data_IF_476605425840
#
_entry.id   IF_476605425840
#
_cell.length_a   1.000
_cell.length_b   1.000
_cell.length_c   1.000
_cell.angle_alpha   90.00
_cell.angle_beta   90.00
_cell.angle_gamma   90.00
#
_symmetry.space_group_name_H-M   'P 1'
#
loop_
_entity.id
_entity.type
_entity.pdbx_description
1 polymer ?
#
# COMPACT_ATOMS: atom_id res chain seq x y z
N UNK A 1 -11.53 -0.14 6.54
CA UNK A 1 -10.73 1.10 7.05
C UNK A 1 -9.70 -0.36 8.02
N UNK A 2 -8.93 -1.33 7.90
CA UNK A 2 -8.05 -2.00 8.34
C UNK A 2 -7.05 -1.90 9.85
N UNK A 3 -6.88 -0.54 9.37
CA UNK A 3 -5.43 0.19 9.88
C UNK A 3 -6.33 0.82 11.34
N UNK A 4 -7.68 1.02 11.23
CA UNK A 4 -8.09 1.65 12.28
C UNK A 4 -7.86 0.32 13.80
N UNK A 5 -7.48 1.08 14.92
CA UNK A 5 -7.68 0.36 16.23
C UNK A 5 -9.33 0.24 16.33
N UNK A 6 -10.27 1.16 16.26
CA UNK A 6 -11.48 0.92 16.15
C UNK A 6 -12.02 0.35 14.91
N UNK A 7 -11.96 -0.85 14.95
CA UNK A 7 -13.29 -1.39 13.79
C UNK A 7 -14.36 -0.57 13.15
N UNK A 8 -14.19 0.46 11.76
CA UNK A 8 -15.45 0.93 11.00
C UNK A 8 -15.04 0.91 10.01
N UNK A 9 -16.29 1.59 9.07
CA UNK A 9 -16.18 1.67 7.57
C UNK A 9 -15.86 3.05 7.81
N UNK A 10 -15.22 3.72 6.51
CA UNK A 10 -14.58 4.77 6.22
C UNK A 10 -15.38 5.92 6.66
N UNK A 11 -16.70 5.47 6.11
CA UNK A 11 -18.26 6.76 6.25
C UNK A 11 -18.83 6.82 7.67
N UNK A 12 -18.42 5.61 8.54
CA UNK A 12 -18.62 5.88 10.05
C UNK A 12 -17.34 6.85 10.90
N UNK A 13 -16.32 6.72 10.17
CA UNK A 13 -15.19 7.53 10.92
C UNK A 13 -15.47 9.28 10.24
N UNK A 14 -15.61 10.10 11.14
CA UNK A 14 -15.19 11.23 11.19
C UNK A 14 -14.12 11.53 11.05
N UNK A 15 -13.32 11.20 10.48
CA UNK A 15 -12.11 11.30 9.94
C UNK A 15 -11.79 11.09 8.80
N UNK A 16 -10.51 11.85 8.18
CA UNK A 16 -10.39 11.89 6.56
C UNK A 16 -9.31 10.99 6.38
N UNK A 17 -10.11 9.88 6.07
CA UNK A 17 -9.50 8.39 5.51
C UNK A 17 -9.58 8.29 3.79
N UNK A 18 -8.70 8.16 3.40
CA UNK A 18 -8.80 7.59 1.87
C UNK A 18 -8.62 6.13 1.77
N UNK A 19 -9.80 5.82 0.90
CA UNK A 19 -9.26 3.87 0.66
C UNK A 19 -9.62 4.11 -0.94
N UNK A 20 -7.99 3.01 -1.02
CA UNK A 20 -8.09 3.07 -2.44
C UNK A 20 -8.11 1.21 -2.70
N UNK A 21 -9.23 1.02 -3.10
CA UNK A 21 -9.62 -1.11 -3.24
C UNK A 21 -10.16 -1.07 -4.45
N UNK A 22 -9.81 -1.95 -5.39
CA UNK A 22 -10.59 -2.83 -6.11
C UNK A 22 -9.86 -1.81 -7.76
N UNK A 23 -11.17 -1.31 -8.84
CA UNK A 23 -11.05 -0.98 -9.49
C UNK A 23 -10.42 0.40 -9.61
N UNK A 24 -10.55 0.75 -8.49
CA UNK A 24 -10.09 2.47 -8.42
C UNK A 24 -7.89 2.09 -7.98
N UNK A 25 -8.04 1.37 -6.93
CA UNK A 25 -6.83 0.67 -7.14
C UNK A 25 -5.47 0.60 -7.78
N UNK A 26 -6.77 -0.40 -8.74
CA UNK A 26 -6.10 -0.68 -9.67
C UNK A 26 -5.34 0.36 -10.94
N UNK A 27 -6.15 1.22 -11.33
CA UNK A 27 -6.24 2.45 -11.99
C UNK A 27 -5.10 3.26 -11.25
N UNK A 28 -4.64 3.50 -10.07
CA UNK A 28 -3.81 3.83 -9.31
C UNK A 28 -2.65 3.50 -9.17
N UNK A 29 -2.36 2.60 -9.24
CA UNK A 29 -1.29 1.62 -8.98
C UNK A 29 0.30 2.10 -9.83
N UNK A 30 1.50 2.53 -9.36
CA UNK A 30 2.24 2.58 -10.10
C UNK A 30 3.36 1.53 -9.73
N UNK A 31 4.78 2.38 -10.04
CA UNK A 31 5.95 1.67 -9.41
C UNK A 31 6.66 1.94 -8.26
N UNK A 32 5.99 2.98 -7.65
CA UNK A 32 6.04 3.19 -6.39
C UNK A 32 4.97 3.47 -5.33
N UNK A 33 5.35 3.38 -3.50
CA UNK A 33 4.00 3.51 -3.24
C UNK A 33 3.15 4.84 -3.13
N UNK A 34 4.92 5.96 -3.06
CA UNK A 34 4.52 7.60 -2.96
C UNK A 34 3.73 8.19 -4.49
N UNK A 35 3.86 7.20 -5.85
CA UNK A 35 3.13 7.35 -6.95
C UNK A 35 1.91 7.01 -7.17
N UNK A 36 2.10 5.60 -6.65
CA UNK A 36 0.42 5.11 -6.54
C UNK A 36 -0.62 6.18 -5.54
N UNK A 37 -0.31 6.46 -4.55
CA UNK A 37 -1.25 7.30 -3.44
C UNK A 37 -0.78 9.12 -3.73
N UNK A 38 -0.09 9.35 -4.86
CA UNK A 38 -0.05 10.78 -4.92
C UNK A 38 -1.39 11.53 -6.03
N UNK A 39 -2.21 10.49 -6.53
CA UNK A 39 -3.56 11.38 -7.35
C UNK A 39 -4.17 11.96 -6.20
N UNK A 40 -4.15 11.33 -4.59
CA UNK A 40 -5.04 11.55 -3.51
C UNK A 40 -5.13 12.96 -3.05
N UNK A 41 -6.02 13.41 -2.80
CA UNK A 41 -6.07 15.14 -2.32
C UNK A 41 -5.02 15.48 -1.36
N UNK A 42 -4.22 16.37 -1.73
CA UNK A 42 -2.94 16.42 0.18
C UNK A 42 -1.98 15.53 -0.09
N UNK A 43 -2.05 14.77 -0.92
CA UNK A 43 -0.85 13.94 -1.00
C UNK A 43 0.01 13.86 -2.71
N UNK A 44 1.31 13.90 -2.21
CA UNK A 44 2.69 13.75 -3.35
C UNK A 44 3.34 12.39 -3.02
N UNK A 45 4.37 12.49 -4.03
CA UNK A 45 5.54 11.45 -4.03
C UNK A 45 7.09 12.51 -3.82
N UNK A 46 7.61 11.59 -3.26
CA UNK A 46 9.48 12.16 -3.32
C UNK A 46 9.66 11.37 -4.85
N UNK A 47 10.74 11.93 -5.27
CA UNK A 47 11.33 11.27 -6.55
C UNK A 47 12.82 11.13 -6.53
N UNK A 48 13.16 10.12 -6.21
CA UNK A 48 14.67 9.90 -6.13
C UNK A 48 15.28 8.80 -7.55
N UNK A 49 14.42 9.12 -8.87
CA UNK A 49 14.71 8.01 -9.62
C UNK A 49 13.25 6.75 -9.58
N UNK A 50 12.93 6.13 -10.54
CA UNK A 50 11.68 5.56 -10.87
C UNK A 50 10.84 4.57 -10.23
N UNK A 51 11.79 4.17 -9.47
CA UNK A 51 11.74 3.20 -8.16
C UNK A 51 11.62 3.60 -7.24
N UNK A 52 12.00 4.93 -6.92
CA UNK A 52 11.61 5.49 -5.38
C UNK A 52 10.92 6.71 -5.40
N UNK A 53 9.72 6.07 -4.64
CA UNK A 53 8.66 7.18 -4.30
C UNK A 53 8.05 7.02 -2.86
N UNK A 54 8.10 7.93 -2.17
CA UNK A 54 7.70 7.93 -0.91
C UNK A 54 6.55 8.89 -0.76
N UNK A 55 5.34 8.35 -0.22
CA UNK A 55 4.16 8.93 0.40
C UNK A 55 4.57 10.24 1.12
N UNK A 56 4.23 11.82 0.40
CA UNK A 56 4.19 13.25 1.44
C UNK A 56 2.88 13.32 1.37
N UNK A 57 2.55 13.54 2.65
CA UNK A 57 0.96 13.99 2.87
C UNK A 57 1.33 15.56 3.70
N UNK A 58 0.34 16.47 2.95
CA UNK A 58 0.24 17.43 3.60
C UNK A 58 1.69 18.47 3.80
N UNK A 59 2.57 17.87 3.03
CA UNK A 59 4.25 18.68 2.96
C UNK A 59 5.12 17.86 4.12
N UNK A 60 4.55 16.84 4.76
CA UNK A 60 5.17 16.03 5.50
C UNK A 60 5.72 14.63 5.09
N UNK A 61 7.06 14.08 5.09
CA UNK A 61 7.77 13.06 4.32
C UNK A 61 8.43 12.33 5.33
N UNK A 62 9.28 11.62 4.78
CA UNK A 62 10.16 10.91 5.68
C UNK A 62 9.95 10.14 6.89
N UNK A 63 10.14 10.41 8.23
CA UNK A 63 10.27 9.46 9.77
C UNK A 63 8.80 10.07 10.18
N UNK A 64 8.26 11.47 9.63
CA UNK A 64 6.62 11.86 9.76
C UNK A 64 5.21 11.22 9.06
N UNK A 65 5.65 10.95 8.10
CA UNK A 65 5.09 9.74 7.37
C UNK A 65 4.81 8.59 7.72
N UNK A 66 3.78 7.71 8.30
CA UNK A 66 4.27 6.17 8.76
C UNK A 66 3.52 5.46 7.80
N UNK A 67 4.46 4.47 7.19
CA UNK A 67 4.20 3.83 6.90
C UNK A 67 3.89 2.42 6.90
N UNK A 68 2.70 1.97 6.49
CA UNK A 68 1.85 0.40 7.70
C UNK A 68 1.78 -0.91 6.43
N UNK A 69 2.21 -2.13 6.91
CA UNK A 69 2.21 -3.17 6.15
C UNK A 69 0.92 -3.94 7.34
N UNK A 70 -0.07 -3.82 6.67
CA UNK A 70 -1.15 -4.80 7.58
C UNK A 70 -1.54 -4.41 8.67
N UNK A 71 -1.09 -2.72 9.02
CA UNK A 71 -1.59 -2.06 10.33
C UNK A 71 -0.63 -2.12 11.10
N UNK A 72 1.11 -2.97 10.56
CA UNK A 72 1.91 -3.29 11.24
C UNK A 72 2.84 -1.52 10.67
N UNK A 73 3.92 -1.22 11.60
CA UNK A 73 4.60 -0.05 11.38
C UNK A 73 5.54 -1.05 10.61
N UNK A 74 6.05 -0.33 9.17
CA UNK A 74 7.15 -0.66 8.17
C UNK A 74 8.23 0.13 8.45
N UNK A 75 9.44 -1.01 9.45
CA UNK A 75 10.77 0.05 9.42
C UNK A 75 11.55 -0.30 8.20
N UNK A 76 11.85 0.60 7.50
CA UNK A 76 13.03 0.23 6.35
C UNK A 76 13.90 1.31 6.09
N UNK A 77 14.66 1.07 5.41
CA UNK A 77 15.62 2.43 5.16
C UNK A 77 15.73 3.47 5.23
N UNK A 78 14.18 3.29 4.01
CA UNK A 78 13.65 4.82 3.45
C UNK A 78 13.00 5.67 4.37
N UNK A 79 12.67 4.91 5.80
CA UNK A 79 12.06 5.97 6.79
C UNK A 79 13.33 7.39 6.98
N UNK A 80 14.60 7.13 7.07
CA UNK A 80 15.91 7.85 7.32
C UNK A 80 16.71 8.25 6.09
N UNK A 81 16.59 7.41 4.84
CA UNK A 81 17.19 7.94 3.61
C UNK A 81 16.24 7.95 2.41
N UNK A 82 15.69 9.18 1.76
CA UNK A 82 15.31 9.93 0.83
C UNK A 82 15.80 8.71 -0.34
N UNK A 83 16.57 8.63 -0.86
CA UNK A 83 17.34 7.62 -1.76
C UNK A 83 16.85 6.13 -1.64
N UNK A 84 16.17 5.60 -0.49
CA UNK A 84 15.62 4.40 -0.61
C UNK A 84 14.47 4.10 -0.70
N UNK A 85 14.03 3.15 -1.89
CA UNK A 85 12.14 2.59 -1.70
C UNK A 85 11.63 2.37 -0.40
N UNK A 86 10.75 2.44 -0.54
CA UNK A 86 9.55 1.80 0.60
C UNK A 86 9.75 0.25 0.55
N UNK A 87 10.02 -1.14 1.28
CA UNK A 87 9.92 -1.74 1.01
C UNK A 87 8.90 -2.53 0.74
N UNK A 88 7.17 -1.85 0.55
CA UNK A 88 6.28 -2.17 0.34
C UNK A 88 5.84 -2.03 -1.46
N UNK A 89 5.56 -3.48 -1.93
CA UNK A 89 4.79 -3.25 -2.89
C UNK A 89 3.22 -3.00 -3.53
N UNK A 90 3.51 -1.95 -4.28
CA UNK A 90 1.85 -2.26 -4.35
C UNK A 90 1.26 -2.76 -5.49
N UNK A 91 1.79 -3.44 -6.56
CA UNK A 91 1.26 -4.31 -7.07
C UNK A 91 0.79 -5.74 -6.20
N UNK A 92 1.44 -5.72 -4.82
CA UNK A 92 0.96 -6.70 -4.45
C UNK A 92 -0.49 -6.45 -3.59
N UNK A 93 -0.77 -5.04 -3.37
CA UNK A 93 -1.86 -4.04 -2.08
C UNK A 93 -3.34 -4.88 -3.21
N UNK A 94 -3.91 -4.86 -2.48
CA UNK A 94 -5.66 -5.50 -2.06
C UNK A 94 -5.92 -4.17 -1.62
N UNK A 95 -5.71 -3.33 -1.07
CA UNK A 95 -6.56 -1.96 0.05
C UNK A 95 -5.40 -1.12 0.20
N UNK A 96 -5.01 0.17 -0.10
CA UNK A 96 -4.05 1.17 0.35
C UNK A 96 -5.20 2.29 1.33
N UNK A 97 -4.87 2.09 2.43
CA UNK A 97 -5.58 3.22 3.25
C UNK A 97 -4.30 4.24 3.24
N UNK A 98 -5.02 5.75 3.43
CA UNK A 98 -4.59 7.55 3.39
C UNK A 98 -5.02 7.66 4.81
N UNK A 99 -4.58 7.33 5.80
CA UNK A 99 -4.89 8.31 6.97
C UNK A 99 -4.17 9.87 7.18
N UNK A 100 -5.44 10.59 7.34
CA UNK A 100 -4.77 12.23 7.76
C UNK A 100 -5.13 12.76 9.09
N UNK A 101 -4.41 13.31 9.60
CA UNK A 101 -5.02 14.23 10.87
C UNK A 101 -4.45 13.48 12.08
N UNK A 102 -5.42 14.19 13.24
CA UNK A 102 -4.95 13.55 14.38
C UNK A 102 -5.01 12.01 15.13
N UNK A 103 -5.89 11.70 13.96
CA UNK A 103 -6.12 10.35 14.38
C UNK A 103 -4.29 9.11 14.04
N UNK A 104 -3.63 9.89 13.41
CA UNK A 104 -2.94 9.02 13.10
C UNK A 104 -1.81 9.24 14.34
N UNK A 105 -1.83 9.63 15.49
CA UNK A 105 -0.72 9.54 16.09
C UNK A 105 -1.12 8.24 17.04
N UNK A 106 -2.42 7.72 16.83
CA UNK A 106 -2.54 6.06 17.39
C UNK A 106 -1.77 5.12 16.97
N UNK A 107 -0.79 5.71 15.38
CA UNK A 107 0.14 4.60 15.10
C UNK A 107 1.71 5.44 15.18
N UNK A 108 1.67 5.90 16.58
CA UNK A 108 2.82 6.31 16.95
C UNK A 108 3.69 7.80 16.50
N UNK A 109 4.49 8.60 17.35
CA UNK A 109 5.05 9.69 16.93
C UNK A 109 5.27 10.32 15.48
N UNK A 110 5.64 9.05 14.71
CA UNK A 110 6.42 9.08 13.30
C UNK A 110 4.94 9.78 12.58
N UNK A 111 3.95 9.74 12.84
CA UNK A 111 2.76 9.53 12.36
C UNK A 111 2.15 11.26 12.60
N UNK A 112 3.18 11.71 12.60
CA UNK A 112 2.36 13.37 12.41
C UNK A 112 2.07 14.14 11.26
N UNK A 113 2.39 13.54 9.99
CA UNK A 113 1.60 13.98 8.77
C UNK A 113 0.62 13.42 8.17
N UNK A 114 0.58 11.92 8.61
CA UNK A 114 -0.24 10.88 8.14
C UNK A 114 0.55 9.64 8.45
N UNK A 115 -0.39 8.65 8.24
CA UNK A 115 0.10 6.97 7.79
C UNK A 115 -0.63 6.59 6.02
N UNK A 116 0.18 5.67 5.90
CA UNK A 116 -0.19 5.08 4.90
C UNK A 116 -0.45 3.24 5.12
N UNK A 117 -1.56 2.61 5.31
CA UNK A 117 -1.39 1.45 5.45
C UNK A 117 -1.63 0.61 4.15
N UNK A 118 -0.78 -0.36 3.52
CA UNK A 118 -1.17 -1.41 3.01
C UNK A 118 -1.35 -2.63 3.45
N UNK A 119 -2.56 -3.26 2.56
CA UNK A 119 -3.35 -4.28 3.20
C UNK A 119 -2.74 -5.58 1.67
N UNK A 120 -2.08 -6.44 1.58
CA UNK A 120 -1.27 -7.09 0.70
C UNK A 120 -2.42 -8.51 0.75
N UNK A 121 -3.11 -8.71 1.84
CA UNK A 121 -4.08 -10.24 2.03
C UNK A 121 -3.19 -11.33 2.04
N UNK A 122 -2.03 -11.09 2.32
CA UNK A 122 -1.50 -12.80 2.26
C UNK A 122 -1.34 -13.20 3.48
N UNK A 123 -2.20 -12.79 4.82
CA UNK A 123 -2.57 -13.42 5.26
C UNK A 123 -4.41 -13.58 5.90
N UNK A 124 -4.52 -14.54 5.31
CA UNK A 124 -6.32 -14.38 5.52
C UNK A 124 -6.77 -13.83 6.74
N UNK A 125 -7.72 -13.20 7.01
CA UNK A 125 -8.46 -12.78 7.76
C UNK A 125 -9.87 -13.74 8.19
N UNK A 126 -10.45 -13.83 7.12
CA UNK A 126 -11.83 -14.89 6.70
C UNK A 126 -11.44 -15.62 5.66
N UNK A 127 -12.14 -16.72 5.89
CA UNK A 127 -11.94 -17.88 4.57
C UNK A 127 -13.10 -17.42 3.12
N UNK A 128 -12.17 -17.49 2.26
CA UNK A 128 -12.43 -16.95 0.94
C UNK A 128 -13.83 -17.91 0.58
N UNK A 129 -14.82 -17.22 -0.03
CA UNK A 129 -15.98 -17.71 -0.04
C UNK A 129 -15.35 -18.89 -1.52
N UNK A 130 -14.52 -19.01 -2.27
CA UNK A 130 -14.14 -19.68 -3.56
C UNK A 130 -13.13 -20.40 -3.23
N UNK A 131 -13.27 -21.94 -3.09
CA UNK A 131 -12.00 -22.90 -2.90
C UNK A 131 -10.63 -22.60 -4.35
N UNK A 132 -10.62 -21.85 -4.95
CA UNK A 132 -9.36 -21.09 -5.56
C UNK A 132 -9.93 -20.04 -6.37
N UNK A 133 -8.63 -18.80 -6.24
CA UNK A 133 -8.94 -17.72 -6.70
C UNK A 133 -8.14 -17.33 -7.52
N UNK A 134 -7.63 -16.31 -7.74
CA UNK A 134 -5.85 -16.01 -8.39
C UNK A 134 -5.90 -14.44 -9.26
N UNK A 135 -5.36 -14.02 -9.27
CA UNK A 135 -5.13 -12.91 -10.14
C UNK A 135 -3.63 -12.38 -10.78
N UNK A 136 -3.41 -12.47 -12.16
CA UNK A 136 -2.19 -11.89 -12.95
C UNK A 136 -2.43 -10.66 -13.49
N UNK A 137 -1.17 -10.09 -13.45
CA UNK A 137 -0.94 -8.52 -13.90
C UNK A 137 -0.01 -8.20 -14.52
N UNK A 138 -0.13 -7.44 -15.76
CA UNK A 138 1.19 -7.31 -16.65
C UNK A 138 1.58 -6.01 -16.64
N UNK A 139 2.32 -5.20 -16.65
CA UNK A 139 2.29 -4.04 -16.35
C UNK A 139 3.53 -3.86 -17.07
N UNK A 140 3.53 -2.24 -17.93
CA UNK A 140 4.87 -1.63 -18.75
C UNK A 140 4.69 -0.19 -18.60
N UNK A 141 6.10 0.42 -18.87
CA UNK A 141 6.23 2.09 -18.52
C UNK A 141 7.51 2.19 -19.15
N UNK A 142 6.90 3.10 -20.47
CA UNK A 142 7.82 3.81 -21.11
C UNK A 142 8.85 4.65 -20.65
N UNK A 143 8.58 5.28 -19.54
CA UNK A 143 9.69 6.24 -18.92
C UNK A 143 10.43 5.74 -18.92
N UNK A 144 10.67 4.36 -17.62
CA UNK A 144 11.88 3.81 -17.32
C UNK A 144 11.81 2.40 -18.04
N UNK A 145 11.49 2.53 -19.42
CA UNK A 145 11.43 1.09 -19.98
C UNK A 145 11.11 -0.47 -18.63
N UNK A 146 10.29 -0.12 -17.49
CA UNK A 146 9.47 -1.11 -17.03
C UNK A 146 9.07 -2.11 -17.65
N UNK A 147 8.66 -3.02 -17.03
CA UNK A 147 8.29 -4.27 -17.85
C UNK A 147 8.16 -4.89 -15.95
N UNK A 148 6.78 -5.72 -15.69
CA UNK A 148 6.72 -5.94 -14.41
C UNK A 148 5.27 -6.85 -14.50
N UNK A 149 5.62 -7.86 -14.00
CA UNK A 149 4.16 -9.36 -14.19
C UNK A 149 4.15 -9.79 -12.41
N UNK A 150 2.75 -9.65 -12.35
CA UNK A 150 2.64 -10.29 -11.18
C UNK A 150 1.53 -11.56 -10.94
N UNK A 151 1.69 -12.70 -10.14
CA UNK A 151 0.40 -13.38 -10.52
C UNK A 151 0.33 -13.70 -8.39
N UNK A 152 -0.79 -13.95 -8.48
CA UNK A 152 -1.47 -14.35 -7.28
C UNK A 152 -2.61 -15.63 -7.18
N UNK A 153 -2.52 -16.20 -6.42
CA UNK A 153 -3.08 -17.85 -6.38
C UNK A 153 -3.51 -17.65 -4.82
N UNK A 154 -4.76 -18.06 -4.39
CA UNK A 154 -5.53 -18.66 -3.31
C UNK A 154 -6.55 -19.85 -3.01
N UNK A 155 -5.51 -20.53 -3.01
CA UNK A 155 -6.66 -21.77 -2.03
C UNK A 155 -7.07 -22.29 -0.75
N UNK A 156 -8.33 -23.04 -0.69
CA UNK A 156 -9.12 -23.15 0.38
C UNK A 156 -9.28 -24.45 0.28
N UNK A 157 -8.94 -25.47 1.53
CA UNK A 157 -9.10 -26.71 1.86
C UNK A 157 -9.68 -26.90 3.75
N UNK A 158 -10.99 -26.93 3.46
CA UNK A 158 -11.26 -26.92 5.23
C UNK A 158 -10.89 -25.82 5.89
N UNK A 159 -10.15 -25.82 6.99
CA UNK A 159 -9.97 -24.45 7.87
C UNK A 159 -8.52 -23.64 7.20
N UNK A 160 -8.19 -24.47 5.85
CA UNK A 160 -6.67 -24.11 5.60
C UNK A 160 -7.01 -22.78 4.70
N UNK A 161 -5.83 -22.10 4.74
CA UNK A 161 -5.70 -21.35 3.20
C UNK A 161 -4.29 -21.13 2.69
N UNK A 162 -4.26 -21.64 1.70
CA UNK A 162 -3.06 -21.50 1.19
C UNK A 162 -2.98 -20.46 0.30
N UNK A 163 -1.57 -19.60 0.35
CA UNK A 163 -1.32 -18.52 -0.33
C UNK A 163 -0.36 -18.53 -1.06
N UNK A 164 -0.19 -18.14 -2.28
CA UNK A 164 1.34 -18.37 -2.84
C UNK A 164 1.06 -16.95 -4.03
N UNK A 165 2.02 -16.06 -3.82
CA UNK A 165 2.44 -14.69 -4.91
C UNK A 165 3.65 -14.81 -5.13
N UNK A 166 3.87 -13.96 -6.49
CA UNK A 166 5.38 -13.51 -7.40
C UNK A 166 5.13 -12.32 -7.90
N UNK A 167 6.02 -11.79 -8.12
CA UNK A 167 6.35 -10.54 -8.65
C UNK A 167 7.90 -10.99 -9.58
N UNK A 168 7.84 -10.21 -10.58
CA UNK A 168 9.49 -9.66 -11.71
C UNK A 168 9.03 -8.01 -11.74
N UNK A 169 10.23 -7.87 -11.75
CA UNK A 169 9.79 -6.12 -12.03
C UNK A 169 11.33 -6.03 -13.15
N UNK A 170 11.54 -5.75 -14.53
CA UNK A 170 12.70 -5.45 -15.16
C UNK A 170 12.42 -3.48 -15.11
N UNK A 171 13.66 -3.03 -15.35
CA UNK A 171 13.69 -1.86 -15.40
C UNK A 171 15.12 -0.95 -15.58
N UNK A 172 15.34 -0.12 -16.00
CA UNK A 172 16.22 0.46 -16.57
C UNK A 172 16.59 1.74 -15.94
#
# INVERSE_FOLDING_TARGET
>A
VTASPLQGSAESLARPVEVLAGTDLDEHKSGTLGDTVAKLPGVQSTFFGPGVGRPIIRGQEGPRVQVLSNGVGNMDASTVSADHATSIEPFLADQIEVLKGPATLLFGSGAIGGAVNVVDGRIASELPDRPLSGRAELRGNSVNDERSGMFRLDGVNGNWVLHVDGLVRDTD
#
